data_IF_048246717108
#
_entry.id   IF_048246717108
#
_cell.length_a   1.000
_cell.length_b   1.000
_cell.length_c   1.000
_cell.angle_alpha   90.00
_cell.angle_beta   90.00
_cell.angle_gamma   90.00
#
_symmetry.space_group_name_H-M   'P 1'
#
loop_
_entity.id
_entity.type
_entity.pdbx_description
1 polymer ?
#
# COMPACT_ATOMS: atom_id res chain seq x y z
N UNK A 1 -9.54 32.10 -24.01
CA UNK A 1 -8.61 30.90 -23.71
C UNK A 1 -8.42 31.30 -21.82
N UNK A 2 -9.66 31.55 -21.43
CA UNK A 2 -9.57 31.87 -19.89
C UNK A 2 -11.07 31.27 -19.46
N UNK A 3 -11.16 29.96 -20.32
CA UNK A 3 -13.09 29.45 -20.40
C UNK A 3 -12.52 27.94 -18.87
N UNK A 4 -11.15 27.40 -19.12
CA UNK A 4 -11.10 26.00 -18.30
C UNK A 4 -10.41 26.77 -16.91
N UNK A 5 -10.63 27.32 -16.66
CA UNK A 5 -10.40 27.89 -14.97
C UNK A 5 -11.38 28.33 -14.41
N UNK A 6 -12.42 28.55 -15.46
CA UNK A 6 -13.94 29.44 -14.91
C UNK A 6 -14.52 28.23 -14.29
N UNK A 7 -15.41 28.47 -13.28
CA UNK A 7 -16.27 27.25 -12.50
C UNK A 7 -17.86 27.45 -13.57
N UNK A 8 -17.99 26.59 -13.99
CA UNK A 8 -19.23 26.63 -14.96
C UNK A 8 -19.97 24.98 -15.23
N UNK A 9 -21.34 24.93 -15.65
CA UNK A 9 -21.53 23.95 -16.08
C UNK A 9 -21.22 23.16 -17.04
N UNK A 10 -20.53 22.22 -17.35
CA UNK A 10 -19.45 21.54 -18.40
C UNK A 10 -20.34 20.08 -18.86
N UNK A 11 -20.50 20.01 -20.01
CA UNK A 11 -21.16 18.72 -20.65
C UNK A 11 -19.66 17.50 -21.54
N UNK A 12 -18.83 18.20 -21.57
CA UNK A 12 -17.88 17.36 -22.18
C UNK A 12 -16.35 16.89 -20.89
N UNK A 13 -15.83 18.17 -20.43
CA UNK A 13 -14.74 17.58 -18.96
C UNK A 13 -14.88 18.49 -17.89
N UNK A 14 -14.50 17.63 -17.20
CA UNK A 14 -14.08 19.01 -15.75
C UNK A 14 -12.65 18.26 -14.80
N UNK A 15 -12.47 19.15 -14.39
CA UNK A 15 -10.67 19.30 -13.82
C UNK A 15 -11.38 19.51 -12.29
N UNK A 16 -10.59 18.52 -11.49
CA UNK A 16 -11.16 18.30 -10.08
C UNK A 16 -9.37 19.05 -9.95
N UNK A 17 -8.87 20.04 -8.95
CA UNK A 17 -7.91 19.79 -8.32
C UNK A 17 -7.94 19.85 -6.80
N UNK A 18 -6.48 19.35 -6.55
CA UNK A 18 -5.96 19.33 -4.82
C UNK A 18 -5.35 20.71 -4.48
N UNK A 19 -5.51 21.44 -4.07
CA UNK A 19 -4.50 22.42 -3.48
C UNK A 19 -4.07 22.70 -2.55
N UNK A 20 -3.29 22.96 -1.76
CA UNK A 20 -2.73 23.18 -0.57
C UNK A 20 -2.86 24.69 0.27
N UNK A 21 -2.27 24.61 1.48
CA UNK A 21 -2.46 26.31 1.81
C UNK A 21 -1.69 27.21 1.68
N UNK A 22 -1.12 27.42 0.39
CA UNK A 22 -0.06 27.99 -0.20
C UNK A 22 -0.58 28.23 -1.80
N UNK A 23 -1.99 27.46 -1.86
CA UNK A 23 -2.50 27.47 -3.55
C UNK A 23 -1.60 26.53 -4.33
N UNK A 24 -0.78 25.71 -4.09
CA UNK A 24 0.45 24.88 -5.16
C UNK A 24 -0.98 23.86 -5.36
N UNK A 25 -0.67 24.05 -6.73
CA UNK A 25 -1.97 22.43 -7.31
C UNK A 25 -0.73 21.09 -7.30
N UNK A 26 -1.46 20.57 -6.10
CA UNK A 26 -0.71 19.20 -6.02
C UNK A 26 -1.06 17.98 -6.31
N UNK A 27 -2.64 18.10 -7.07
CA UNK A 27 -3.32 17.12 -7.52
C UNK A 27 -4.38 17.97 -8.74
N UNK A 28 -3.92 16.52 -9.74
CA UNK A 28 -5.37 17.38 -10.50
C UNK A 28 -6.09 15.71 -11.13
N UNK A 29 -7.38 15.71 -11.17
CA UNK A 29 -8.17 14.76 -11.72
C UNK A 29 -8.62 15.69 -12.64
N UNK A 30 -8.98 14.42 -13.65
CA UNK A 30 -9.75 15.07 -15.42
C UNK A 30 -10.44 14.15 -15.23
N UNK A 31 -11.78 14.34 -15.29
CA UNK A 31 -13.17 13.52 -15.90
C UNK A 31 -13.31 14.19 -17.23
N UNK A 32 -13.74 13.35 -18.38
CA UNK A 32 -14.22 13.58 -19.81
C UNK A 32 -15.14 12.05 -20.20
N UNK A 33 -15.64 12.79 -21.08
CA UNK A 33 -16.34 11.76 -22.19
C UNK A 33 -15.68 10.75 -22.27
N UNK A 34 -14.06 10.91 -23.08
CA UNK A 34 -13.39 10.22 -24.12
C UNK A 34 -11.45 10.52 -23.55
N UNK A 35 -11.20 9.67 -24.01
CA UNK A 35 -9.63 9.76 -23.83
C UNK A 35 -9.11 11.43 -24.02
N UNK A 36 -9.41 11.40 -25.92
CA UNK A 36 -9.02 12.67 -26.58
C UNK A 36 -9.61 13.68 -25.93
N UNK A 37 -10.91 13.91 -25.05
CA UNK A 37 -11.33 15.27 -24.97
C UNK A 37 -10.30 15.55 -23.34
N UNK A 38 -9.79 14.12 -22.51
CA UNK A 38 -9.35 14.41 -21.16
C UNK A 38 -7.82 15.05 -21.51
N UNK A 39 -7.35 13.93 -22.48
CA UNK A 39 -6.04 14.90 -23.10
C UNK A 39 -5.73 16.41 -23.14
N UNK A 40 -7.00 16.60 -24.10
CA UNK A 40 -7.02 18.35 -24.46
C UNK A 40 -6.68 19.09 -23.28
N UNK A 41 -8.46 18.44 -22.39
CA UNK A 41 -8.65 19.39 -21.35
C UNK A 41 -7.32 19.25 -20.33
N UNK A 42 -5.89 18.61 -20.15
CA UNK A 42 -5.11 18.34 -19.17
C UNK A 42 -4.34 19.63 -19.89
N UNK A 43 -3.97 19.21 -21.29
CA UNK A 43 -3.10 20.34 -21.57
C UNK A 43 -3.77 21.82 -21.60
N UNK A 44 -4.50 21.86 -21.99
CA UNK A 44 -5.44 23.53 -21.75
C UNK A 44 -5.57 23.78 -20.25
N UNK A 45 -5.54 22.74 -19.37
CA UNK A 45 -5.51 23.20 -18.09
C UNK A 45 -4.06 23.85 -17.57
N UNK A 46 -3.17 22.77 -17.97
CA UNK A 46 -1.71 22.87 -17.29
C UNK A 46 -1.19 24.32 -18.28
N UNK A 47 -1.46 24.69 -19.70
CA UNK A 47 -0.75 25.97 -20.30
C UNK A 47 -1.38 26.92 -19.36
N UNK A 48 -2.92 26.98 -18.91
CA UNK A 48 -3.63 28.23 -18.21
C UNK A 48 -3.32 28.31 -16.34
N UNK A 49 -2.99 27.04 -16.07
CA UNK A 49 -2.08 27.30 -14.53
C UNK A 49 -0.51 27.78 -14.56
N UNK A 50 0.40 27.45 -15.93
CA UNK A 50 1.58 27.90 -15.81
C UNK A 50 2.07 26.77 -15.44
N UNK A 51 1.59 25.51 -15.09
CA UNK A 51 2.09 24.31 -14.67
C UNK A 51 2.98 23.64 -15.51
N UNK A 52 4.34 23.04 -15.44
CA UNK A 52 4.75 22.35 -16.49
C UNK A 52 4.58 20.43 -16.17
N UNK A 53 4.21 19.79 -17.01
CA UNK A 53 4.18 18.17 -16.82
C UNK A 53 4.88 17.18 -16.19
N UNK A 54 6.24 17.85 -16.73
CA UNK A 54 7.29 17.04 -15.47
C UNK A 54 7.21 16.77 -14.20
N UNK A 55 6.56 18.02 -13.59
CA UNK A 55 6.68 18.41 -12.44
C UNK A 55 5.13 17.21 -11.80
N UNK A 56 4.75 16.93 -12.50
CA UNK A 56 3.70 15.43 -12.17
C UNK A 56 3.53 14.14 -12.47
N UNK A 57 3.44 13.38 -11.95
CA UNK A 57 3.47 12.03 -12.05
C UNK A 57 1.89 11.24 -12.86
N UNK A 58 1.65 10.82 -13.47
CA UNK A 58 0.55 9.89 -13.81
C UNK A 58 0.28 9.06 -12.64
N UNK A 59 -0.60 9.17 -12.08
CA UNK A 59 -0.91 7.87 -10.93
C UNK A 59 -2.51 6.61 -11.10
N UNK A 60 -2.95 7.18 -12.16
CA UNK A 60 -4.57 6.75 -12.73
C UNK A 60 -4.67 7.25 -14.12
N UNK A 61 -5.14 6.54 -14.80
CA UNK A 61 -6.28 6.41 -16.18
C UNK A 61 -6.88 5.48 -16.00
N UNK A 62 -8.12 5.45 -16.78
CA UNK A 62 -8.85 4.30 -17.99
C UNK A 62 -10.25 4.96 -18.08
N UNK A 63 -11.31 3.94 -18.12
CA UNK A 63 -12.75 4.20 -18.08
C UNK A 63 -13.12 3.84 -16.32
N UNK A 64 -14.21 4.66 -15.96
CA UNK A 64 -14.75 4.86 -14.56
C UNK A 64 -16.55 4.65 -14.87
N UNK A 65 -16.64 3.71 -14.61
CA UNK A 65 -18.42 3.39 -14.66
C UNK A 65 -19.06 4.74 -13.24
N UNK A 66 -19.78 5.09 -14.12
CA UNK A 66 -20.31 6.53 -13.31
C UNK A 66 -21.97 5.97 -12.41
N UNK A 67 -21.84 4.78 -12.62
CA UNK A 67 -23.57 4.32 -12.16
C UNK A 67 -24.34 4.72 -12.25
N UNK A 68 -25.54 5.24 -11.45
CA UNK A 68 -26.17 6.36 -10.74
C UNK A 68 -26.22 7.88 -10.48
N UNK A 69 -24.78 8.27 -10.84
CA UNK A 69 -24.72 9.24 -10.95
C UNK A 69 -24.66 10.13 -12.15
N UNK A 70 -25.55 11.56 -11.85
CA UNK A 70 -26.49 12.41 -12.92
C UNK A 70 -25.17 13.58 -13.03
N UNK A 71 -24.07 13.52 -12.03
CA UNK A 71 -23.30 14.79 -12.28
C UNK A 71 -22.27 14.34 -12.08
N UNK A 72 -20.59 15.08 -12.12
CA UNK A 72 -19.60 14.63 -11.31
C UNK A 72 -19.49 16.23 -11.03
N UNK A 73 -18.99 16.38 -9.53
CA UNK A 73 -18.86 17.50 -8.64
C UNK A 73 -18.04 17.50 -7.82
N UNK A 74 -17.61 18.10 -6.94
CA UNK A 74 -16.78 18.05 -5.60
C UNK A 74 -18.13 17.41 -4.64
N UNK A 75 -18.69 17.21 -4.81
CA UNK A 75 -20.05 16.56 -3.17
C UNK A 75 -20.09 14.94 -3.80
N UNK A 76 -20.22 15.00 -4.88
CA UNK A 76 -20.24 13.37 -5.96
C UNK A 76 -19.10 12.84 -5.59
N UNK A 77 -17.36 13.29 -5.90
CA UNK A 77 -16.27 13.17 -5.10
C UNK A 77 -16.19 13.40 -3.53
N UNK A 78 -17.00 12.94 -3.11
CA UNK A 78 -16.91 13.09 -1.72
C UNK A 78 -15.86 12.47 -0.67
N UNK A 79 -15.66 11.15 -1.23
CA UNK A 79 -14.66 10.06 -1.27
C UNK A 79 -13.12 10.81 -1.32
N UNK A 80 -13.28 11.28 -2.83
CA UNK A 80 -12.02 11.99 -3.58
C UNK A 80 -11.46 13.66 -2.34
N UNK A 81 -12.73 14.35 -2.27
CA UNK A 81 -12.49 15.63 -1.31
C UNK A 81 -12.29 14.41 0.44
N UNK A 82 -12.88 14.08 0.96
CA UNK A 82 -11.98 13.14 2.27
C UNK A 82 -10.57 12.90 1.74
N UNK A 83 -9.90 12.25 0.97
CA UNK A 83 -8.97 11.88 0.58
C UNK A 83 -8.30 12.79 0.89
N UNK A 84 -8.03 13.75 0.02
CA UNK A 84 -7.47 15.09 -0.32
C UNK A 84 -7.23 16.37 0.97
N UNK A 85 -8.09 16.31 1.60
CA UNK A 85 -8.19 17.01 2.82
C UNK A 85 -7.42 16.39 4.06
N UNK A 86 -7.11 14.91 4.15
CA UNK A 86 -6.39 14.13 4.74
C UNK A 86 -4.46 14.70 4.54
N UNK A 87 -4.46 14.88 3.06
CA UNK A 87 -3.47 15.31 2.89
C UNK A 87 -2.97 17.27 2.94
N UNK A 88 -3.37 17.73 4.09
CA UNK A 88 -3.87 18.64 3.71
C UNK A 88 -4.00 19.59 2.40
N UNK A 89 -4.78 19.21 1.36
CA UNK A 89 -5.34 19.68 0.38
C UNK A 89 -6.87 19.78 0.36
N UNK A 90 -7.06 20.80 -0.07
CA UNK A 90 -8.61 21.51 -0.62
C UNK A 90 -8.61 21.00 -1.94
N UNK A 91 -9.52 20.19 -2.42
CA UNK A 91 -10.49 19.81 -3.36
C UNK A 91 -10.98 20.96 -4.02
N UNK A 92 -10.88 21.36 -5.31
CA UNK A 92 -11.79 22.35 -5.67
C UNK A 92 -12.22 21.63 -7.57
N UNK A 93 -13.23 22.58 -7.98
CA UNK A 93 -13.22 22.22 -9.39
C UNK A 93 -13.40 23.61 -10.25
N UNK A 94 -13.05 23.43 -11.43
CA UNK A 94 -13.65 24.13 -12.27
C UNK A 94 -14.79 23.97 -13.10
N UNK A 95 -16.30 23.53 -12.54
CA UNK A 95 -17.15 23.18 -12.75
C UNK A 95 -17.70 21.89 -12.43
N UNK A 96 -18.90 21.76 -12.99
CA UNK A 96 -19.65 20.23 -12.86
C UNK A 96 -19.84 19.99 -14.02
N UNK A 97 -19.78 18.58 -14.39
CA UNK A 97 -19.81 17.86 -15.60
C UNK A 97 -21.17 16.84 -15.62
N UNK A 98 -22.17 17.70 -16.47
CA UNK A 98 -23.35 16.65 -16.55
C UNK A 98 -23.08 15.70 -17.79
N UNK A 99 -23.46 14.40 -16.64
CA UNK A 99 -23.37 12.55 -17.75
C UNK A 99 -24.84 12.67 -18.66
N UNK A 100 -25.23 13.21 -18.27
CA UNK A 100 -26.87 12.90 -18.90
C UNK A 100 -26.56 10.98 -19.25
N UNK A 101 -27.28 10.44 -20.12
CA UNK A 101 -27.00 8.91 -20.65
C UNK A 101 -26.06 8.22 -20.48
N UNK A 102 -24.65 9.00 -20.12
CA UNK A 102 -23.41 8.51 -20.38
C UNK A 102 -23.23 7.59 -19.01
N UNK A 103 -22.78 6.04 -19.23
CA UNK A 103 -22.46 4.98 -18.15
C UNK A 103 -20.93 5.00 -18.00
N UNK A 104 -20.23 5.53 -18.56
CA UNK A 104 -18.81 5.65 -18.54
C UNK A 104 -18.41 7.08 -18.65
N UNK A 105 -17.19 7.34 -18.09
CA UNK A 105 -16.14 8.43 -18.28
C UNK A 105 -15.02 8.42 -18.68
N UNK A 106 -13.95 8.89 -19.17
CA UNK A 106 -12.37 8.42 -18.53
C UNK A 106 -12.35 9.69 -18.12
N UNK A 107 -10.83 8.74 -16.96
CA UNK A 107 -10.60 9.98 -16.04
C UNK A 107 -8.84 9.77 -16.26
N UNK A 108 -8.21 10.66 -15.79
CA UNK A 108 -6.95 11.07 -15.93
C UNK A 108 -6.65 11.28 -14.55
N UNK A 109 -5.63 10.79 -13.65
CA UNK A 109 -5.57 11.51 -12.17
C UNK A 109 -3.33 11.41 -12.25
N UNK A 110 -3.23 13.12 -11.90
CA UNK A 110 -1.80 13.35 -11.89
C UNK A 110 -1.85 14.01 -10.52
N UNK A 111 -0.28 13.64 -9.57
CA UNK A 111 -0.11 13.96 -8.22
C UNK A 111 1.37 15.01 -8.86
N UNK A 112 1.98 16.19 -7.96
CA UNK A 112 3.06 17.05 -8.30
C UNK A 112 4.05 15.72 -7.58
N UNK A 113 5.38 15.90 -8.06
CA UNK A 113 6.39 15.14 -7.43
C UNK A 113 6.48 15.39 -6.14
N UNK A 114 5.98 17.04 -5.52
CA UNK A 114 6.38 17.30 -4.18
C UNK A 114 5.30 16.30 -3.01
N UNK A 115 3.70 16.10 -4.27
CA UNK A 115 2.69 15.56 -3.40
C UNK A 115 3.31 14.32 -3.14
N UNK A 116 3.66 13.44 -4.28
CA UNK A 116 3.91 12.05 -4.51
C UNK A 116 5.66 11.84 -3.58
N UNK A 117 6.00 13.00 -3.14
CA UNK A 117 7.08 12.88 -2.63
C UNK A 117 6.88 12.86 -1.37
N UNK A 118 5.66 13.44 -0.85
CA UNK A 118 5.83 13.85 0.92
C UNK A 118 4.47 11.96 0.82
N UNK A 119 3.93 11.87 -0.20
CA UNK A 119 3.36 10.49 0.33
C UNK A 119 4.36 9.03 0.31
N UNK A 120 5.92 9.83 -0.33
CA UNK A 120 6.91 8.64 -0.02
C UNK A 120 7.96 8.53 1.03
N UNK A 121 8.03 10.17 1.40
CA UNK A 121 8.78 10.58 2.36
C UNK A 121 8.15 9.87 3.49
N UNK A 122 6.43 9.62 3.87
CA UNK A 122 5.62 9.21 4.93
C UNK A 122 5.99 7.83 4.50
N UNK A 123 6.48 6.94 4.12
CA UNK A 123 7.06 5.78 3.84
C UNK A 123 8.49 5.15 4.73
N UNK A 124 9.11 6.38 4.78
CA UNK A 124 10.94 6.59 5.01
C UNK A 124 11.43 6.33 6.09
N UNK A 125 10.78 7.35 6.91
CA UNK A 125 11.32 7.81 8.46
C UNK A 125 10.42 6.79 9.66
N UNK A 126 10.64 5.85 10.26
CA UNK A 126 10.44 5.69 11.59
C UNK A 126 12.62 6.18 12.30
N UNK A 127 11.90 7.78 12.62
CA UNK A 127 12.75 8.33 13.25
C UNK A 127 12.03 9.50 14.30
N UNK A 128 11.32 9.70 14.30
CA UNK A 128 10.55 10.84 15.60
C UNK A 128 10.40 12.39 15.11
N UNK A 129 9.88 13.04 15.92
CA UNK A 129 8.42 13.09 16.32
C UNK A 129 7.21 13.68 16.03
N UNK A 130 6.16 13.75 16.62
CA UNK A 130 4.94 14.52 17.04
C UNK A 130 4.06 14.98 15.20
N UNK A 131 2.59 13.30 16.29
CA UNK A 131 1.38 13.76 15.56
C UNK A 131 0.64 13.15 14.56
N UNK A 132 -0.95 12.45 14.77
CA UNK A 132 -0.79 11.24 14.00
C UNK A 132 -2.79 11.47 13.31
N UNK A 133 -2.72 10.62 11.91
CA UNK A 133 -4.01 10.68 11.40
C UNK A 133 -3.96 10.32 9.86
N UNK A 134 -4.43 8.83 9.56
CA UNK A 134 -4.82 7.58 10.02
C UNK A 134 -4.17 6.54 9.05
N UNK A 135 -3.27 5.92 9.28
CA UNK A 135 -2.92 4.34 8.58
C UNK A 135 -3.99 3.73 8.31
N UNK A 136 -4.52 3.16 7.08
CA UNK A 136 -4.71 1.82 6.95
C UNK A 136 -3.87 0.54 7.65
N UNK A 137 -4.96 0.42 8.95
CA UNK A 137 -3.37 -1.22 9.19
C UNK A 137 -3.61 -1.85 8.37
N UNK A 138 -2.66 -3.54 8.28
CA UNK A 138 -2.68 -4.65 8.34
C UNK A 138 -4.32 -4.51 7.94
N UNK A 139 -5.14 -4.99 9.53
CA UNK A 139 -6.21 -5.32 9.57
C UNK A 139 -7.47 -4.47 8.43
N UNK A 140 -6.97 -3.44 8.45
CA UNK A 140 -8.02 -2.43 7.58
C UNK A 140 -7.30 -3.05 5.96
N UNK A 141 -6.69 -3.36 5.33
CA UNK A 141 -6.29 -4.21 4.35
C UNK A 141 -7.41 -5.10 4.30
N UNK A 142 -6.98 -5.80 5.24
CA UNK A 142 -7.59 -7.85 5.14
C UNK A 142 -8.81 -7.99 5.40
N UNK A 143 -9.75 -6.61 5.61
CA UNK A 143 -10.97 -6.40 5.61
C UNK A 143 -11.81 -5.94 4.83
N UNK A 144 -11.27 -5.62 3.66
CA UNK A 144 -11.70 -4.70 2.52
C UNK A 144 -12.47 -6.08 1.65
N UNK A 145 -13.15 -7.51 2.28
CA UNK A 145 -13.87 -8.36 1.43
C UNK A 145 -13.55 -8.18 -0.09
N UNK A 146 -11.66 -8.16 -0.24
CA UNK A 146 -11.44 -8.52 -1.87
C UNK A 146 -10.24 -9.18 -1.65
N UNK A 147 -9.73 -10.10 -2.63
CA UNK A 147 -9.02 -11.34 -2.43
C UNK A 147 -7.55 -10.35 -2.29
N UNK A 148 -6.72 -10.92 -1.65
CA UNK A 148 -5.37 -10.37 -1.05
C UNK A 148 -3.96 -11.08 -0.90
N UNK A 149 -3.11 -10.93 -1.79
CA UNK A 149 -2.11 -11.37 -2.25
C UNK A 149 -1.21 -10.60 -0.94
N UNK A 150 -0.41 -11.73 0.16
CA UNK A 150 0.08 -10.72 1.22
C UNK A 150 1.88 -11.67 1.04
N UNK A 151 2.69 -10.66 0.99
CA UNK A 151 4.21 -11.18 0.56
C UNK A 151 5.08 -11.01 2.19
N UNK A 152 4.60 -11.80 3.06
CA UNK A 152 4.90 -12.06 4.22
C UNK A 152 6.11 -12.07 4.50
N UNK A 153 7.23 -11.50 4.31
CA UNK A 153 8.50 -11.64 4.87
C UNK A 153 8.89 -10.78 6.37
N UNK A 154 8.09 -10.24 7.31
CA UNK A 154 8.13 -10.25 8.67
C UNK A 154 7.76 -11.28 9.46
N UNK A 155 7.15 -12.10 8.94
CA UNK A 155 6.64 -13.44 9.33
C UNK A 155 5.12 -13.29 10.75
N UNK A 156 4.63 -12.31 10.53
CA UNK A 156 3.38 -11.71 10.86
C UNK A 156 2.40 -12.84 10.94
N UNK A 157 1.55 -13.35 12.15
CA UNK A 157 0.76 -14.10 12.51
C UNK A 157 -0.84 -13.74 11.80
N UNK A 158 -1.26 -13.93 10.53
CA UNK A 158 -2.53 -13.33 9.69
C UNK A 158 -3.70 -14.26 9.91
N UNK A 159 -3.40 -15.09 10.99
CA UNK A 159 -4.91 -15.71 11.54
C UNK A 159 -5.51 -15.18 12.82
N UNK A 160 -4.99 -13.45 13.01
CA UNK A 160 -5.42 -12.82 14.09
C UNK A 160 -5.72 -12.02 13.79
N UNK A 161 -5.53 -11.51 12.26
CA UNK A 161 -6.10 -10.34 11.90
C UNK A 161 -7.39 -10.58 10.57
N UNK A 162 -7.19 -11.23 10.39
CA UNK A 162 -8.39 -11.61 8.84
C UNK A 162 -10.17 -11.95 9.70
N UNK A 163 -10.76 -11.48 8.85
CA UNK A 163 -12.52 -11.44 9.18
C UNK A 163 -12.31 -13.05 9.12
N UNK A 164 -13.60 -13.70 10.01
CA UNK A 164 -13.63 -15.29 10.37
C UNK A 164 -13.89 -16.26 8.93
N UNK A 165 -14.54 -15.40 8.36
CA UNK A 165 -15.28 -15.65 6.41
C UNK A 165 -13.96 -15.99 5.66
N UNK A 166 -13.11 -15.37 6.02
CA UNK A 166 -11.93 -15.05 5.19
C UNK A 166 -11.17 -16.73 5.18
N UNK A 167 -10.69 -17.03 3.96
CA UNK A 167 -10.19 -18.59 3.14
C UNK A 167 -8.73 -17.81 3.84
N UNK A 168 -7.83 -18.47 4.46
CA UNK A 168 -6.26 -18.01 4.82
C UNK A 168 -6.04 -19.46 3.42
N UNK A 169 -5.30 -19.15 2.42
CA UNK A 169 -4.17 -19.75 1.93
C UNK A 169 -2.85 -19.71 2.13
N UNK A 170 -2.03 -20.63 2.51
CA UNK A 170 -0.66 -19.96 2.88
C UNK A 170 0.41 -20.69 1.66
N UNK A 171 1.43 -20.40 1.03
CA UNK A 171 2.18 -20.66 0.26
C UNK A 171 1.55 -22.38 -0.68
N UNK A 172 0.19 -21.59 -1.15
CA UNK A 172 -0.54 -22.92 -1.84
C UNK A 172 0.24 -22.82 -3.10
N UNK A 173 -0.22 -24.44 -3.64
CA UNK A 173 -0.02 -24.54 -5.39
C UNK A 173 -0.65 -23.50 -6.12
N UNK A 174 0.00 -23.79 -7.37
CA UNK A 174 -0.77 -23.00 -8.55
C UNK A 174 -2.51 -23.49 -8.33
N UNK A 175 -2.34 -25.47 -8.81
CA UNK A 175 -3.78 -25.30 -8.84
C UNK A 175 -4.70 -25.71 -7.48
N UNK A 176 -4.50 -25.25 -6.26
CA UNK A 176 -4.58 -25.11 -5.37
C UNK A 176 -5.54 -23.86 -5.35
N UNK A 177 -4.50 -22.73 -5.63
CA UNK A 177 -4.76 -21.40 -5.76
C UNK A 177 -5.96 -21.59 -6.46
N UNK A 178 -5.59 -21.62 -8.33
CA UNK A 178 -6.85 -21.75 -9.13
C UNK A 178 -8.61 -22.47 -8.88
N UNK A 179 -8.49 -23.08 -7.92
CA UNK A 179 -9.41 -23.90 -7.75
C UNK A 179 -10.04 -23.33 -6.75
N UNK A 180 -9.29 -22.78 -5.32
CA UNK A 180 -10.00 -21.95 -5.07
C UNK A 180 -10.57 -20.66 -5.51
N UNK A 181 -10.06 -19.53 -6.61
CA UNK A 181 -10.62 -18.64 -7.38
C UNK A 181 -11.40 -19.12 -8.18
N UNK A 182 -12.11 -19.90 -8.63
CA UNK A 182 -12.67 -20.65 -9.63
C UNK A 182 -14.22 -20.38 -8.78
N UNK A 183 -15.30 -20.07 -9.80
CA UNK A 183 -16.74 -19.78 -9.45
C UNK A 183 -17.14 -18.59 -9.12
N UNK A 184 -18.12 -18.76 -8.10
CA UNK A 184 -18.95 -17.45 -7.51
C UNK A 184 -19.10 -17.53 -6.14
N UNK A 185 -18.39 -17.02 -5.20
CA UNK A 185 -18.21 -17.22 -3.81
C UNK A 185 -18.57 -15.77 -3.25
N UNK A 186 -19.10 -16.18 -2.01
CA UNK A 186 -19.69 -14.96 -1.00
C UNK A 186 -18.47 -14.64 0.25
N UNK A 187 -17.09 -15.15 -0.16
CA UNK A 187 -16.10 -15.15 0.73
C UNK A 187 -14.70 -14.17 0.34
N UNK A 188 -13.90 -14.23 0.82
CA UNK A 188 -12.54 -13.24 0.58
C UNK A 188 -11.60 -14.48 0.98
N UNK A 189 -10.65 -14.44 -0.05
CA UNK A 189 -9.62 -15.22 -0.33
C UNK A 189 -7.98 -13.86 0.19
N UNK A 190 -7.38 -14.78 0.86
CA UNK A 190 -5.97 -14.36 1.36
C UNK A 190 -5.26 -14.92 1.12
N UNK A 191 -3.89 -14.85 0.38
CA UNK A 191 -2.85 -15.90 0.16
C UNK A 191 -1.82 -14.86 0.86
N UNK A 192 -1.01 -16.19 1.72
CA UNK A 192 0.04 -15.44 2.38
C UNK A 192 1.44 -16.31 1.81
N UNK A 193 2.49 -15.46 1.08
CA UNK A 193 3.56 -16.10 0.86
C UNK A 193 4.82 -15.40 0.85
N UNK A 194 6.03 -16.20 1.08
CA UNK A 194 6.97 -15.23 0.84
C UNK A 194 7.73 -14.73 -0.65
N UNK A 195 6.87 -15.33 -1.77
CA UNK A 195 7.34 -14.74 -3.03
C UNK A 195 6.23 -14.58 -4.03
N UNK A 196 5.96 -13.00 -3.56
CA UNK A 196 4.62 -13.22 -4.75
C UNK A 196 4.90 -13.22 -5.63
N UNK A 197 6.36 -13.42 -6.78
CA UNK A 197 6.64 -13.51 -7.85
C UNK A 197 5.57 -14.46 -8.14
N UNK A 198 5.74 -15.84 -7.21
CA UNK A 198 5.05 -17.13 -7.87
C UNK A 198 3.51 -17.22 -8.21
N UNK A 199 3.25 -15.74 -7.70
CA UNK A 199 1.64 -15.22 -8.17
C UNK A 199 1.47 -14.67 -9.58
N UNK A 200 2.27 -13.92 -9.75
CA UNK A 200 1.50 -13.07 -10.74
C UNK A 200 1.04 -12.85 -12.06
N UNK A 201 0.67 -15.09 -12.14
CA UNK A 201 -0.66 -15.10 -13.33
C UNK A 201 -1.98 -15.21 -12.79
N UNK A 202 -2.14 -14.66 -11.58
CA UNK A 202 -3.73 -14.37 -11.29
C UNK A 202 -3.60 -12.73 -10.45
N UNK A 203 -4.70 -12.02 -10.74
CA UNK A 203 -5.31 -10.89 -10.66
C UNK A 203 -5.61 -10.61 -9.46
N UNK A 204 -4.89 -10.62 -8.62
CA UNK A 204 -5.27 -9.87 -7.47
C UNK A 204 -5.63 -8.72 -6.89
N UNK A 205 -7.09 -8.05 -6.91
CA UNK A 205 -6.81 -6.52 -6.55
C UNK A 205 -5.90 -5.83 -5.37
N UNK A 206 -5.52 -6.70 -4.30
CA UNK A 206 -4.40 -6.14 -3.56
C UNK A 206 -3.45 -6.95 -3.42
N UNK A 207 -2.21 -6.34 -3.46
CA UNK A 207 -0.82 -7.02 -2.52
C UNK A 207 -0.49 -5.91 -1.72
N UNK A 208 -0.11 -6.99 -0.87
CA UNK A 208 0.56 -6.07 0.67
C UNK A 208 1.61 -7.04 0.61
N UNK A 209 2.91 -5.99 1.36
CA UNK A 209 4.31 -6.31 1.20
C UNK A 209 4.25 -5.90 2.84
N UNK A 210 4.33 -7.51 3.20
CA UNK A 210 5.39 -7.10 4.86
C UNK A 210 6.81 -6.93 4.93
N UNK A 211 7.95 -6.51 4.80
CA UNK A 211 9.16 -6.23 4.81
C UNK A 211 9.66 -7.39 5.51
N UNK A 212 10.53 -7.88 6.02
CA UNK A 212 11.53 -8.21 7.10
C UNK A 212 11.81 -7.47 8.21
N UNK A 213 12.08 -7.99 9.05
CA UNK A 213 12.64 -7.09 10.47
C UNK A 213 14.24 -6.42 9.95
N UNK A 214 14.37 -5.40 10.15
CA UNK A 214 15.73 -4.98 10.32
C UNK A 214 16.90 -6.00 11.45
N UNK A 215 17.74 -5.89 10.99
CA UNK A 215 18.57 -6.95 11.93
C UNK A 215 18.94 -6.26 13.39
N UNK A 216 18.38 -4.66 13.62
CA UNK A 216 18.82 -4.15 14.63
C UNK A 216 16.78 -4.55 15.89
N UNK A 217 15.71 -4.35 15.03
CA UNK A 217 15.07 -4.88 15.45
C UNK A 217 14.87 -6.42 15.56
N UNK A 218 15.37 -7.43 15.10
CA UNK A 218 15.45 -8.78 15.13
C UNK A 218 16.24 -8.83 16.00
N UNK A 219 17.31 -8.21 16.79
CA UNK A 219 18.28 -8.69 17.46
C UNK A 219 17.69 -8.03 18.95
N UNK A 220 16.98 -6.83 18.99
CA UNK A 220 15.55 -6.21 20.36
C UNK A 220 14.80 -7.42 20.23
N UNK A 221 14.10 -7.92 19.38
CA UNK A 221 13.15 -8.97 19.84
C UNK A 221 13.71 -10.08 20.47
N UNK A 222 14.58 -11.07 19.78
CA UNK A 222 15.46 -11.59 20.30
C UNK A 222 15.96 -11.50 21.84
N UNK A 223 15.91 -9.88 21.98
CA UNK A 223 17.19 -9.91 23.76
C UNK A 223 15.83 -10.17 24.15
N UNK A 224 14.51 -9.32 23.77
CA UNK A 224 13.32 -8.75 25.08
C UNK A 224 13.13 -10.68 25.42
N UNK A 225 13.19 -11.72 24.24
CA UNK A 225 12.39 -13.25 24.35
C UNK A 225 13.58 -13.64 25.37
N UNK A 226 14.82 -13.24 25.21
CA UNK A 226 15.87 -14.49 26.09
C UNK A 226 16.44 -13.60 27.44
N UNK A 227 15.72 -12.28 27.66
CA UNK A 227 15.75 -11.80 28.70
C UNK A 227 17.66 -11.25 28.66
N UNK A 228 18.50 -11.11 27.62
CA UNK A 228 19.52 -10.49 28.02
C UNK A 228 20.12 -9.89 26.74
N UNK A 229 20.52 -9.06 26.46
CA UNK A 229 21.23 -8.34 25.32
C UNK A 229 22.06 -9.03 24.52
N UNK A 230 21.21 -9.36 23.10
CA UNK A 230 21.92 -9.45 21.76
C UNK A 230 22.61 -8.67 20.71
N UNK A 231 23.73 -8.73 20.64
CA UNK A 231 24.35 -7.72 19.87
C UNK A 231 23.92 -8.31 18.22
N UNK A 232 23.68 -6.97 17.48
CA UNK A 232 22.78 -6.87 16.21
C UNK A 232 23.82 -7.50 15.05
N UNK A 233 25.37 -7.12 15.22
CA UNK A 233 26.35 -7.90 14.80
C UNK A 233 26.50 -9.42 13.93
N UNK A 234 26.02 -10.32 15.08
CA UNK A 234 25.49 -11.62 14.86
C UNK A 234 24.45 -12.00 13.41
N UNK A 235 23.89 -10.84 13.32
CA UNK A 235 22.60 -11.14 11.95
C UNK A 235 23.32 -10.47 11.14
N UNK A 236 24.53 -9.65 10.48
CA UNK A 236 24.96 -9.04 9.55
C UNK A 236 24.67 -9.18 8.32
N UNK A 237 25.04 -10.78 8.57
CA UNK A 237 25.03 -12.06 6.93
C UNK A 237 23.85 -12.55 7.44
N UNK A 238 22.87 -12.60 7.84
CA UNK A 238 21.77 -12.85 8.04
C UNK A 238 21.00 -12.51 6.55
N UNK A 239 20.21 -13.82 5.49
CA UNK A 239 19.49 -13.40 5.00
C UNK A 239 18.12 -12.81 5.05
N UNK A 240 17.23 -11.89 3.72
CA UNK A 240 16.43 -11.56 4.45
C UNK A 240 14.89 -11.94 5.10
N UNK A 241 15.43 -13.10 4.39
CA UNK A 241 14.27 -14.84 4.75
C UNK A 241 14.02 -15.03 6.11
N UNK A 242 15.31 -14.63 6.59
CA UNK A 242 15.64 -15.26 8.00
C UNK A 242 15.09 -14.33 9.10
N UNK A 243 14.95 -12.32 8.56
CA UNK A 243 15.40 -12.05 9.44
C UNK A 243 13.54 -11.33 9.53
N UNK A 244 12.84 -12.43 10.55
CA UNK A 244 11.58 -12.29 10.92
C UNK A 244 10.80 -12.87 12.24
N UNK A 245 9.64 -12.54 12.52
CA UNK A 245 9.44 -12.90 13.75
C UNK A 245 9.22 -14.23 14.47
N UNK A 246 8.83 -15.08 13.05
CA UNK A 246 8.70 -16.59 13.18
C UNK A 246 10.22 -17.01 13.55
N UNK A 247 11.43 -16.49 13.11
CA UNK A 247 12.86 -16.97 13.38
C UNK A 247 13.21 -16.44 14.21
N UNK A 248 12.45 -15.59 15.06
CA UNK A 248 13.38 -14.51 16.23
C UNK A 248 12.82 -16.12 17.33
N UNK A 249 11.36 -16.51 17.13
CA UNK A 249 10.94 -17.50 18.23
C UNK A 249 11.45 -19.07 18.00
N UNK A 250 12.19 -19.14 17.00
CA UNK A 250 13.08 -20.48 16.88
C UNK A 250 14.19 -20.61 16.86
N UNK A 251 15.18 -19.07 17.17
CA UNK A 251 16.28 -18.86 17.83
C UNK A 251 16.42 -19.08 19.02
N UNK A 252 15.11 -18.13 19.63
CA UNK A 252 14.64 -18.25 21.54
C UNK A 252 15.04 -19.33 22.04
N UNK A 253 14.08 -20.31 21.35
CA UNK A 253 13.77 -21.92 21.58
C UNK A 253 14.98 -22.81 21.56
N UNK A 254 15.75 -22.16 20.21
CA UNK A 254 16.96 -22.88 20.30
C UNK A 254 18.14 -22.96 21.27
N UNK A 255 18.47 -21.41 21.40
CA UNK A 255 19.05 -20.81 22.37
C UNK A 255 19.23 -21.30 23.78
N UNK A 256 17.67 -21.32 24.29
CA UNK A 256 17.17 -21.91 25.93
C UNK A 256 17.45 -23.33 26.05
N UNK A 257 17.15 -24.03 24.79
CA UNK A 257 17.25 -25.62 24.80
C UNK A 257 19.31 -26.04 24.75
N UNK A 258 19.97 -25.07 23.89
CA UNK A 258 21.28 -25.07 23.92
C UNK A 258 22.09 -25.01 25.28
N UNK A 259 21.39 -23.74 26.32
CA UNK A 259 21.82 -23.77 27.48
C UNK A 259 21.44 -25.08 28.35
N UNK A 260 20.13 -25.08 28.84
CA UNK A 260 19.75 -25.77 29.44
C UNK A 260 20.01 -27.42 28.82
N UNK A 261 20.47 -27.79 28.23
CA UNK A 261 20.70 -29.44 27.36
C UNK A 261 22.61 -29.70 27.41
N UNK A 262 22.83 -28.49 26.95
CA UNK A 262 24.40 -28.46 27.01
C UNK A 262 25.11 -27.67 27.71
N UNK A 263 24.47 -26.74 28.65
CA UNK A 263 25.81 -26.06 29.83
C UNK A 263 26.12 -25.06 28.88
N UNK A 264 25.53 -24.87 27.72
CA UNK A 264 26.53 -23.99 27.34
C UNK A 264 26.52 -22.25 27.93
N UNK A 265 27.44 -21.58 27.99
CA UNK A 265 27.22 -20.11 28.31
C UNK A 265 26.39 -19.51 27.56
N UNK A 266 25.30 -18.03 27.58
CA UNK A 266 24.45 -17.44 26.68
C UNK A 266 25.20 -17.24 25.19
N UNK A 267 26.52 -16.39 25.86
CA UNK A 267 26.86 -16.41 24.44
C UNK A 267 27.82 -17.41 23.47
N UNK A 268 27.86 -18.75 23.69
CA UNK A 268 28.21 -20.01 23.14
C UNK A 268 27.09 -20.45 22.74
N UNK A 269 26.25 -20.54 23.32
CA UNK A 269 25.08 -20.95 22.85
C UNK A 269 23.77 -19.96 21.99
N UNK A 270 24.22 -18.81 21.88
CA UNK A 270 23.89 -17.92 20.84
C UNK A 270 24.51 -17.83 19.35
N UNK A 271 25.74 -18.21 19.56
CA UNK A 271 27.05 -17.84 18.71
C UNK A 271 26.41 -19.19 17.74
N UNK A 272 26.56 -20.50 18.42
CA UNK A 272 26.08 -21.77 18.04
C UNK A 272 25.07 -21.71 17.29
N UNK A 273 23.45 -21.30 17.77
CA UNK A 273 22.31 -21.29 17.37
C UNK A 273 22.34 -20.22 15.75
N UNK A 274 23.44 -19.33 16.07
CA UNK A 274 23.16 -18.36 14.81
C UNK A 274 23.52 -19.96 13.72
N UNK A 275 24.76 -19.98 13.63
CA UNK A 275 25.06 -20.66 12.72
C UNK A 275 24.76 -22.23 12.36
N UNK A 276 23.89 -22.83 13.41
CA UNK A 276 22.70 -23.87 13.48
C UNK A 276 21.55 -23.42 12.37
N UNK A 277 21.42 -22.22 12.75
CA UNK A 277 19.78 -21.43 11.78
C UNK A 277 20.25 -21.30 10.64
N UNK A 278 21.58 -20.77 10.28
CA UNK A 278 22.12 -20.64 8.88
C UNK A 278 22.35 -21.81 8.13
N UNK A 279 22.55 -22.99 9.06
CA UNK A 279 22.57 -24.26 8.15
C UNK A 279 24.38 -24.53 7.78
N UNK A 280 24.80 -23.79 8.54
CA UNK A 280 26.80 -23.42 8.76
C UNK A 280 26.94 -24.85 10.09
N UNK A 281 27.51 -25.78 9.93
CA UNK A 281 28.06 -27.13 10.81
C UNK A 281 29.33 -26.84 10.47
#
# INVERSE_FOLDING_TARGET
MDDILTPKERHDAVVLIGVDSRENVEFVKIYALDEELAKRTLEEFFNARGLFPTDYRLVSRGVEDVGERKAITTRTESSLSSALARLGLKLLSNGVLHLGDAKNVYQVTLVSESLYGRIMEERGDELGPENPEEELSIEDVLSLGVDVLVENLRGIELSGLIPPETLLLREPDARELAAALEGERDYQIVVETKDAGKYSGFDFPVTLRLPPLTVEEFSAELSARLGFPVDPEYFRAYPPEKLNLRNVEALAKLIMTLIEKKGLSREEALKLAVRLNLGEL
#
